data_IF_527620428577
#
_entry.id   IF_527620428577
#
_cell.length_a   1.000
_cell.length_b   1.000
_cell.length_c   1.000
_cell.angle_alpha   90.00
_cell.angle_beta   90.00
_cell.angle_gamma   90.00
#
_symmetry.space_group_name_H-M   'P 1'
#
loop_
_entity.id
_entity.type
_entity.pdbx_description
1 polymer ?
#
# COMPACT_ATOMS: atom_id res chain seq x y z
N UNK A 1 -31.44 -13.78 -18.76
CA UNK A 1 -31.16 -15.02 -19.57
C UNK A 1 -29.69 -15.43 -19.13
N UNK A 2 -28.64 -14.63 -18.47
CA UNK A 2 -27.50 -14.96 -17.87
C UNK A 2 -27.68 -15.92 -17.11
N UNK A 3 -25.85 -16.50 -17.27
CA UNK A 3 -25.91 -18.00 -17.05
C UNK A 3 -25.45 -17.63 -15.40
N UNK A 4 -25.53 -18.35 -14.42
CA UNK A 4 -25.11 -18.37 -13.18
C UNK A 4 -24.76 -19.66 -12.33
N UNK A 5 -23.79 -19.72 -11.41
CA UNK A 5 -23.39 -20.89 -11.12
C UNK A 5 -23.43 -20.79 -9.54
N UNK A 6 -24.43 -21.66 -8.96
CA UNK A 6 -24.56 -21.65 -7.31
C UNK A 6 -23.24 -22.18 -6.45
N UNK A 7 -22.22 -21.67 -5.84
CA UNK A 7 -21.12 -22.53 -4.91
C UNK A 7 -21.30 -22.42 -3.82
N UNK A 8 -20.95 -23.22 -2.72
CA UNK A 8 -20.63 -23.40 -1.66
C UNK A 8 -19.01 -23.21 -0.85
N UNK A 9 -18.91 -22.21 -0.59
CA UNK A 9 -17.46 -22.35 0.07
C UNK A 9 -17.25 -23.33 1.12
N UNK A 10 -16.30 -24.52 1.02
CA UNK A 10 -16.09 -25.40 2.25
C UNK A 10 -14.45 -25.24 2.81
N UNK A 11 -14.43 -24.76 2.01
CA UNK A 11 -13.00 -24.22 2.32
C UNK A 11 -12.40 -22.77 1.67
N UNK A 12 -11.84 -22.40 2.88
CA UNK A 12 -11.27 -21.05 2.68
C UNK A 12 -10.08 -20.85 2.88
N UNK A 13 -8.73 -20.64 1.91
CA UNK A 13 -7.81 -19.99 2.22
C UNK A 13 -7.14 -21.03 3.23
N UNK A 14 -7.14 -22.36 3.28
CA UNK A 14 -6.59 -22.97 4.43
C UNK A 14 -4.97 -24.02 3.71
N UNK A 15 -4.36 -24.12 4.13
CA UNK A 15 -3.27 -25.33 3.85
C UNK A 15 -3.81 -27.16 4.00
N UNK A 16 -3.60 -27.85 3.50
CA UNK A 16 -3.65 -29.03 3.09
C UNK A 16 -4.02 -29.87 1.85
N UNK A 17 -4.23 -31.33 1.95
CA UNK A 17 -4.69 -32.23 0.39
C UNK A 17 -6.19 -32.02 0.73
N UNK A 18 -6.90 -31.81 1.41
CA UNK A 18 -8.56 -31.23 1.96
C UNK A 18 -9.14 -33.00 1.69
N UNK A 19 -8.28 -34.31 1.47
CA UNK A 19 -9.42 -35.29 0.89
C UNK A 19 -10.16 -35.66 1.57
N UNK A 20 -10.33 -35.52 3.08
CA UNK A 20 -11.06 -35.80 3.95
C UNK A 20 -13.08 -34.94 3.63
N UNK A 21 -12.46 -33.75 2.98
CA UNK A 21 -13.70 -32.84 2.72
C UNK A 21 -13.57 -32.96 1.37
N UNK A 22 -13.38 -33.43 -0.14
CA UNK A 22 -13.41 -33.75 -0.96
C UNK A 22 -14.03 -35.06 -1.20
N UNK A 23 -13.98 -36.24 -0.22
CA UNK A 23 -14.68 -37.21 0.04
C UNK A 23 -15.80 -37.08 0.65
N UNK A 24 -16.33 -36.40 1.38
CA UNK A 24 -17.19 -36.39 1.92
C UNK A 24 -18.18 -35.27 0.64
N UNK A 25 -17.54 -34.04 0.03
CA UNK A 25 -18.58 -33.88 -0.85
C UNK A 25 -18.87 -35.26 -1.84
N UNK A 26 -18.40 -35.93 -2.31
CA UNK A 26 -18.37 -36.61 -3.24
C UNK A 26 -19.23 -37.85 -2.65
N UNK A 27 -19.42 -38.38 -1.58
CA UNK A 27 -20.20 -39.63 -0.71
C UNK A 27 -21.72 -39.00 -0.83
N UNK A 28 -21.86 -36.95 -0.57
CA UNK A 28 -23.00 -36.40 -0.58
C UNK A 28 -23.69 -36.35 -2.37
N UNK A 29 -23.16 -36.79 -3.19
CA UNK A 29 -23.91 -37.01 -4.59
C UNK A 29 -23.39 -35.86 -6.11
N UNK A 30 -22.11 -35.04 -5.20
CA UNK A 30 -22.20 -33.58 -5.75
C UNK A 30 -21.03 -34.28 -7.17
N UNK A 31 -21.03 -33.59 -7.78
CA UNK A 31 -20.32 -34.20 -9.13
C UNK A 31 -19.11 -33.06 -9.27
N UNK A 32 -19.58 -31.92 -8.83
CA UNK A 32 -18.66 -30.71 -9.61
C UNK A 32 -18.14 -30.22 -8.10
N UNK A 33 -16.11 -29.43 -7.84
CA UNK A 33 -16.33 -28.84 -7.34
C UNK A 33 -15.12 -27.97 -8.07
N UNK A 34 -15.34 -26.27 -7.77
CA UNK A 34 -14.37 -25.06 -7.75
C UNK A 34 -13.33 -25.20 -7.25
N UNK A 35 -11.96 -25.63 -7.67
CA UNK A 35 -10.86 -25.38 -6.54
C UNK A 35 -10.02 -24.14 -6.90
N UNK A 36 -9.35 -23.42 -6.42
CA UNK A 36 -8.80 -22.21 -7.00
C UNK A 36 -9.10 -21.42 -7.88
N UNK A 37 -10.51 -21.39 -7.99
CA UNK A 37 -10.76 -20.86 -9.42
C UNK A 37 -11.46 -22.03 -10.83
N UNK A 38 -11.00 -22.84 -10.51
CA UNK A 38 -10.41 -24.24 -11.35
C UNK A 38 -11.63 -25.52 -11.47
N UNK A 39 -12.32 -25.19 -12.51
CA UNK A 39 -13.69 -26.37 -11.80
C UNK A 39 -12.78 -27.88 -12.21
N UNK A 40 -13.15 -28.84 -11.11
CA UNK A 40 -12.98 -30.13 -11.37
C UNK A 40 -13.79 -31.38 -11.15
N UNK A 41 -13.85 -32.28 -11.60
CA UNK A 41 -14.92 -33.32 -11.68
C UNK A 41 -14.66 -34.45 -10.69
N UNK A 42 -15.05 -34.44 -9.58
CA UNK A 42 -14.58 -35.36 -8.37
C UNK A 42 -15.05 -36.89 -8.68
N UNK A 43 -15.54 -37.34 -9.82
CA UNK A 43 -15.03 -38.81 -10.91
C UNK A 43 -13.77 -39.25 -10.40
N UNK A 44 -12.74 -37.78 -10.72
CA UNK A 44 -11.34 -37.39 -10.97
C UNK A 44 -10.27 -37.98 -9.93
N UNK A 45 -9.17 -37.76 -9.48
CA UNK A 45 -8.23 -38.42 -8.55
C UNK A 45 -7.91 -36.84 -8.06
N UNK A 46 -8.27 -36.20 -7.68
CA UNK A 46 -7.78 -34.32 -6.95
C UNK A 46 -6.88 -34.73 -6.08
N UNK A 47 -5.62 -33.85 -6.34
CA UNK A 47 -4.19 -33.92 -5.59
C UNK A 47 -4.35 -32.58 -5.39
N UNK A 48 -4.04 -32.23 -3.88
CA UNK A 48 -3.88 -30.63 -3.94
C UNK A 48 -2.23 -30.55 -2.76
N UNK A 49 -1.63 -29.43 -3.20
CA UNK A 49 -0.44 -29.26 -2.64
C UNK A 49 -0.90 -28.88 -1.04
N UNK A 50 -0.05 -30.17 -0.09
CA UNK A 50 -0.21 -29.66 1.18
C UNK A 50 0.38 -28.24 2.33
N UNK A 51 1.57 -27.79 1.28
CA UNK A 51 1.79 -26.55 2.17
C UNK A 51 0.88 -25.01 0.96
N UNK A 52 0.26 -25.78 0.11
CA UNK A 52 -0.41 -24.28 -0.39
C UNK A 52 -1.78 -24.70 0.31
N UNK A 53 -1.67 -22.66 0.28
CA UNK A 53 -3.97 -22.65 0.47
C UNK A 53 -4.59 -22.74 -0.49
N UNK A 54 -5.81 -23.63 -0.44
CA UNK A 54 -6.79 -24.02 -1.18
C UNK A 54 -8.00 -23.06 -0.96
N UNK A 55 -8.42 -22.88 -2.01
CA UNK A 55 -10.07 -22.31 -1.80
C UNK A 55 -11.27 -23.63 -2.22
N UNK A 56 -12.02 -24.12 -1.59
CA UNK A 56 -12.41 -25.12 -2.32
C UNK A 56 -14.15 -24.94 -2.05
N UNK A 57 -15.04 -24.87 -3.30
CA UNK A 57 -16.09 -24.12 -3.45
C UNK A 57 -17.04 -25.71 -4.34
N UNK A 58 -17.89 -25.82 -3.80
CA UNK A 58 -19.22 -26.89 -4.31
C UNK A 58 -19.57 -26.11 -5.28
N UNK A 59 -20.15 -26.79 -6.40
CA UNK A 59 -20.93 -26.58 -7.70
C UNK A 59 -22.20 -26.89 -7.14
N UNK A 60 -22.93 -25.91 -6.50
CA UNK A 60 -24.95 -26.34 -5.85
C UNK A 60 -25.47 -27.12 -7.20
N UNK A 61 -25.39 -25.98 -8.00
CA UNK A 61 -26.19 -25.68 -9.33
C UNK A 61 -25.89 -24.43 -10.18
N UNK A 62 -26.36 -25.19 -11.28
CA UNK A 62 -26.00 -24.38 -12.77
C UNK A 62 -27.26 -23.82 -13.35
N UNK A 63 -27.63 -22.58 -13.27
CA UNK A 63 -28.95 -21.83 -13.70
C UNK A 63 -28.72 -20.88 -14.52
N UNK A 64 -29.99 -20.85 -15.26
CA UNK A 64 -30.09 -19.35 -16.30
C UNK A 64 -31.13 -19.06 -16.03
N UNK A 65 -31.24 -17.58 -15.50
CA UNK A 65 -31.71 -16.59 -15.14
C UNK A 65 -33.31 -16.37 -15.90
N UNK A 66 -34.49 -16.98 -15.58
CA UNK A 66 -35.60 -16.75 -16.72
C UNK A 66 -36.51 -16.31 -15.27
N UNK A 67 -37.75 -15.69 -15.51
CA UNK A 67 -38.58 -15.28 -14.68
C UNK A 67 -39.67 -16.67 -13.44
N UNK A 68 -39.41 -17.66 -13.84
CA UNK A 68 -39.81 -19.26 -13.44
C UNK A 68 -39.05 -19.66 -12.54
N UNK A 69 -37.78 -18.70 -12.39
CA UNK A 69 -36.43 -19.90 -11.70
C UNK A 69 -36.54 -19.88 -10.25
N UNK A 70 -37.49 -18.98 -10.16
CA UNK A 70 -37.19 -18.34 -7.88
C UNK A 70 -37.43 -19.30 -7.57
N UNK A 71 -37.96 -20.92 -7.54
CA UNK A 71 -38.12 -21.97 -6.82
C UNK A 71 -36.88 -22.37 -6.39
N UNK A 72 -36.51 -23.07 -7.63
CA UNK A 72 -35.27 -23.87 -8.14
C UNK A 72 -34.44 -22.71 -7.34
N UNK A 73 -33.94 -21.86 -7.66
CA UNK A 73 -32.60 -20.75 -7.16
C UNK A 73 -32.96 -21.25 -5.70
N UNK A 74 -34.39 -20.80 -4.99
CA UNK A 74 -34.06 -20.58 -3.43
C UNK A 74 -33.44 -22.56 -2.75
N UNK A 75 -34.01 -23.27 -3.55
CA UNK A 75 -33.68 -24.20 -2.81
C UNK A 75 -32.04 -24.63 -3.35
N UNK A 76 -31.55 -24.36 -4.35
CA UNK A 76 -30.34 -24.20 -4.80
C UNK A 76 -29.34 -23.69 -3.59
N UNK A 77 -29.99 -22.52 -3.24
CA UNK A 77 -28.96 -21.50 -2.48
C UNK A 77 -29.57 -22.17 -0.93
N UNK A 78 -30.39 -22.28 -0.24
CA UNK A 78 -30.51 -23.30 0.76
C UNK A 78 -29.54 -23.96 1.51
N UNK A 79 -29.89 -24.97 0.01
CA UNK A 79 -28.78 -26.55 0.15
C UNK A 79 -27.28 -25.69 0.09
N UNK A 80 -26.95 -24.57 -0.78
CA UNK A 80 -25.39 -24.21 -0.36
C UNK A 80 -25.16 -24.02 0.59
N UNK A 81 -26.03 -22.91 1.30
CA UNK A 81 -25.88 -22.51 2.42
C UNK A 81 -26.09 -23.59 3.56
N UNK A 82 -26.55 -24.73 3.52
CA UNK A 82 -26.61 -25.33 4.55
C UNK A 82 -25.12 -26.15 4.95
N UNK A 83 -24.42 -26.51 3.54
CA UNK A 83 -23.54 -26.83 3.21
C UNK A 83 -22.28 -26.45 4.04
N UNK A 84 -22.13 -25.47 3.39
CA UNK A 84 -21.17 -24.30 3.97
C UNK A 84 -20.99 -23.70 5.21
N UNK A 85 -22.04 -24.17 5.86
CA UNK A 85 -22.57 -23.13 7.01
C UNK A 85 -22.81 -21.59 7.08
N UNK A 86 -24.25 -21.39 5.83
CA UNK A 86 -24.50 -20.27 5.79
C UNK A 86 -23.75 -19.11 4.77
N UNK A 87 -23.24 -19.74 4.17
CA UNK A 87 -22.08 -19.28 2.81
C UNK A 87 -22.41 -19.63 1.67
N UNK A 88 -22.87 -18.68 0.82
CA UNK A 88 -23.47 -18.99 -0.79
C UNK A 88 -22.09 -18.10 -1.73
N UNK A 89 -21.46 -18.49 -2.34
CA UNK A 89 -21.78 -17.63 -3.82
C UNK A 89 -22.27 -17.55 -5.15
N UNK A 90 -22.53 -16.66 -5.84
CA UNK A 90 -23.43 -16.84 -7.45
C UNK A 90 -22.47 -16.33 -8.32
N UNK A 91 -21.50 -17.38 -8.86
CA UNK A 91 -20.91 -16.76 -10.11
C UNK A 91 -21.32 -16.96 -11.37
N UNK A 92 -21.51 -15.34 -11.98
CA UNK A 92 -22.20 -14.72 -13.04
C UNK A 92 -21.16 -15.44 -14.05
N UNK A 93 -21.51 -16.50 -15.16
CA UNK A 93 -20.37 -16.73 -15.98
C UNK A 93 -20.34 -15.53 -17.17
N UNK A 94 -19.06 -14.69 -17.17
CA UNK A 94 -18.79 -13.76 -18.19
C UNK A 94 -18.70 -12.65 -17.26
N UNK A 95 -19.25 -12.60 -16.39
CA UNK A 95 -19.73 -10.99 -15.25
C UNK A 95 -18.90 -11.45 -13.74
N UNK A 96 -19.53 -10.59 -12.68
CA UNK A 96 -18.95 -10.42 -11.27
C UNK A 96 -19.45 -11.77 -10.28
N UNK A 97 -18.78 -12.15 -9.55
CA UNK A 97 -19.12 -13.07 -8.49
C UNK A 97 -19.70 -12.76 -7.18
N UNK A 98 -20.94 -12.61 -6.86
CA UNK A 98 -21.24 -12.10 -6.02
C UNK A 98 -21.25 -13.51 -4.53
N UNK A 99 -20.73 -13.00 -3.46
CA UNK A 99 -20.78 -13.36 -2.31
C UNK A 99 -21.92 -12.86 -1.09
N UNK A 100 -22.25 -14.47 -0.49
CA UNK A 100 -23.50 -13.72 0.43
C UNK A 100 -23.25 -14.71 1.54
N UNK A 101 -23.46 -13.85 2.76
CA UNK A 101 -23.43 -14.60 3.94
C UNK A 101 -24.96 -14.52 4.54
N UNK A 102 -25.63 -15.54 5.60
CA UNK A 102 -26.50 -15.31 6.26
C UNK A 102 -26.21 -14.88 7.43
N UNK A 103 -24.85 -14.91 8.13
CA UNK A 103 -24.85 -13.89 9.30
C UNK A 103 -24.65 -13.03 9.45
N UNK A 104 -24.15 -12.66 8.69
CA UNK A 104 -23.36 -11.05 8.70
C UNK A 104 -23.47 -10.52 7.19
N UNK A 105 -25.21 -9.79 6.74
CA UNK A 105 -24.81 -9.51 5.31
C UNK A 105 -26.06 -8.52 5.47
N UNK A 106 -26.05 -7.11 5.35
CA UNK A 106 -26.67 -5.82 4.51
C UNK A 106 -27.10 -5.65 3.31
N UNK A 107 -28.65 -6.31 3.42
CA UNK A 107 -29.43 -6.26 2.02
C UNK A 107 -29.21 -5.01 1.72
N UNK A 108 -29.72 -3.67 2.19
CA UNK A 108 -28.98 -2.39 1.82
C UNK A 108 -28.04 -1.39 1.18
N UNK A 109 -27.32 -2.45 2.00
CA UNK A 109 -25.27 -1.98 1.07
C UNK A 109 -24.91 -2.65 0.32
N UNK A 110 -25.20 -4.14 0.26
CA UNK A 110 -24.59 -5.00 0.01
C UNK A 110 -23.46 -5.93 -0.06
N UNK A 111 -23.61 -5.73 1.43
CA UNK A 111 -22.13 -5.96 2.38
C UNK A 111 -22.37 -7.44 2.86
N UNK A 112 -21.64 -7.89 2.79
CA UNK A 112 -21.28 -9.41 3.35
C UNK A 112 -20.01 -9.67 4.09
N UNK A 113 -20.18 -9.56 5.62
CA UNK A 113 -19.00 -10.22 6.48
C UNK A 113 -18.65 -11.15 6.84
N UNK A 114 -17.82 -11.64 6.47
CA UNK A 114 -17.35 -13.47 6.70
C UNK A 114 -17.41 -13.59 8.06
N UNK A 115 -17.53 -14.59 8.56
CA UNK A 115 -17.67 -14.92 9.91
C UNK A 115 -16.23 -14.55 11.02
N UNK A 116 -16.75 -13.98 12.33
CA UNK A 116 -15.75 -13.22 12.55
C UNK A 116 -14.68 -14.27 13.69
N UNK A 117 -13.49 -14.38 13.10
CA UNK A 117 -12.59 -14.56 14.23
C UNK A 117 -11.59 -14.03 14.19
N UNK A 118 -11.09 -15.02 15.87
CA UNK A 118 -10.16 -13.84 16.33
C UNK A 118 -9.02 -12.76 16.14
N UNK A 119 -8.42 -13.64 15.12
CA UNK A 119 -7.55 -13.50 14.06
C UNK A 119 -8.13 -12.08 13.28
N UNK A 120 -9.14 -11.52 12.93
CA UNK A 120 -9.70 -10.63 12.54
C UNK A 120 -9.68 -9.21 13.16
N UNK A 121 -9.25 -9.69 14.19
CA UNK A 121 -9.08 -8.47 15.77
C UNK A 121 -7.63 -8.33 16.26
N UNK A 122 -6.76 -8.94 15.02
CA UNK A 122 -5.28 -9.33 15.71
C UNK A 122 -4.64 -8.23 14.97
N UNK A 123 -3.93 -7.09 15.37
CA UNK A 123 -3.58 -6.32 14.48
C UNK A 123 -1.96 -6.94 14.21
N UNK A 124 -2.07 -8.21 14.46
CA UNK A 124 -0.23 -9.05 14.15
C UNK A 124 -0.81 -10.36 13.16
N UNK A 125 -2.01 -10.31 12.42
CA UNK A 125 -2.53 -11.31 11.36
C UNK A 125 -2.83 -10.23 10.06
N UNK A 126 -2.60 -10.58 9.11
CA UNK A 126 -3.08 -9.68 8.08
C UNK A 126 -4.56 -9.83 7.30
N UNK A 127 -4.81 -10.06 8.01
CA UNK A 127 -6.84 -10.35 8.00
C UNK A 127 -7.23 -8.66 9.25
N UNK A 128 -6.30 -8.40 10.04
CA UNK A 128 -7.59 -7.66 11.29
C UNK A 128 -6.33 -5.96 11.53
N UNK A 129 -4.46 -6.26 10.78
CA UNK A 129 -3.89 -5.63 10.88
C UNK A 129 -4.42 -4.80 9.53
N UNK A 130 -3.94 -3.23 9.73
CA UNK A 130 -4.51 -2.37 8.85
C UNK A 130 -3.48 -2.28 7.92
N UNK A 131 -3.96 -2.15 6.73
CA UNK A 131 -3.40 -2.53 5.11
C UNK A 131 -1.94 -1.87 4.69
N UNK A 132 -2.45 -0.56 5.22
CA UNK A 132 -1.46 0.57 5.39
C UNK A 132 0.44 0.50 5.91
N UNK A 133 0.01 0.27 6.93
CA UNK A 133 1.31 -0.03 8.07
C UNK A 133 1.51 -1.47 8.47
N UNK A 134 0.28 -2.40 7.92
CA UNK A 134 0.56 -3.66 8.20
C UNK A 134 0.77 -3.80 9.67
N UNK A 135 -0.09 -3.23 10.54
CA UNK A 135 -0.38 -3.57 12.05
C UNK A 135 0.73 -2.70 13.20
N UNK A 136 1.96 -1.84 11.99
CA UNK A 136 2.60 -1.33 13.05
C UNK A 136 2.66 -0.27 13.58
N UNK A 137 1.17 0.62 12.94
CA UNK A 137 1.01 1.91 13.17
C UNK A 137 1.17 3.17 13.09
N UNK A 138 2.94 2.98 13.04
CA UNK A 138 3.70 4.68 12.73
C UNK A 138 4.60 4.37 11.12
N UNK A 139 5.01 5.35 11.38
CA UNK A 139 6.27 5.26 10.03
C UNK A 139 6.89 6.73 10.47
N UNK A 140 8.38 5.77 10.45
CA UNK A 140 9.44 6.80 10.16
C UNK A 140 9.72 7.72 9.02
N UNK A 141 9.30 9.37 9.68
CA UNK A 141 9.56 10.13 8.42
C UNK A 141 10.59 11.02 9.00
N UNK A 142 11.23 11.64 7.95
CA UNK A 142 12.09 12.79 7.97
C UNK A 142 11.22 14.22 8.68
N UNK A 143 11.17 14.21 9.76
CA UNK A 143 10.97 16.28 10.14
C UNK A 143 12.04 17.12 10.06
N UNK A 144 11.17 18.29 9.22
CA UNK A 144 11.68 19.18 8.58
C UNK A 144 12.88 20.09 9.65
N UNK A 145 11.94 19.97 11.16
CA UNK A 145 12.52 20.38 12.38
C UNK A 145 13.82 19.87 12.63
N UNK A 146 14.18 18.66 12.05
CA UNK A 146 15.44 18.27 12.71
C UNK A 146 16.59 18.26 11.71
N UNK A 147 15.94 18.53 10.51
CA UNK A 147 17.12 19.15 9.68
C UNK A 147 17.21 20.31 9.35
N UNK A 148 16.79 21.66 9.90
CA UNK A 148 16.79 23.05 9.94
C UNK A 148 17.42 22.83 11.68
N UNK A 149 18.92 23.04 11.38
CA UNK A 149 19.65 23.15 12.48
C UNK A 149 19.15 24.43 13.60
N UNK A 150 19.28 25.73 12.73
CA UNK A 150 18.76 27.49 13.35
C UNK A 150 18.03 27.92 12.43
N UNK A 151 17.05 28.54 12.64
CA UNK A 151 16.29 29.22 12.10
C UNK A 151 16.44 30.32 11.62
N UNK A 152 17.54 30.98 12.61
CA UNK A 152 18.22 32.01 12.37
C UNK A 152 19.31 32.47 11.67
N UNK A 153 20.02 31.23 11.19
CA UNK A 153 20.60 31.46 9.91
C UNK A 153 20.39 31.22 8.81
N UNK A 154 20.65 31.36 7.60
CA UNK A 154 20.65 31.76 6.55
C UNK A 154 20.83 30.02 5.95
N UNK A 155 20.67 30.50 4.56
CA UNK A 155 20.97 29.18 3.88
C UNK A 155 22.55 28.66 3.42
N UNK A 156 22.78 30.50 3.05
CA UNK A 156 24.24 30.28 3.10
C UNK A 156 24.75 29.69 4.41
N UNK A 157 24.45 30.42 5.19
CA UNK A 157 25.25 30.18 6.91
C UNK A 157 25.16 29.04 7.18
N UNK A 158 24.20 28.17 6.66
CA UNK A 158 24.00 26.43 6.98
C UNK A 158 23.01 26.64 7.67
N UNK A 159 21.68 26.80 7.40
CA UNK A 159 20.70 26.41 8.34
C UNK A 159 20.28 25.39 8.29
N UNK A 160 20.42 24.68 7.36
CA UNK A 160 20.46 23.01 6.59
C UNK A 160 21.56 22.12 7.26
N UNK A 161 21.03 21.67 7.97
CA UNK A 161 22.16 20.50 9.04
C UNK A 161 22.15 19.41 8.02
N UNK A 162 21.68 18.94 6.91
CA UNK A 162 21.41 17.55 6.28
C UNK A 162 22.61 17.23 5.41
N UNK A 163 22.96 15.39 5.64
CA UNK A 163 23.34 14.86 4.80
C UNK A 163 23.41 15.31 3.19
N UNK A 164 24.63 15.83 2.66
CA UNK A 164 24.87 16.67 1.63
C UNK A 164 24.26 17.85 0.74
N UNK A 165 23.54 18.48 1.82
CA UNK A 165 22.78 19.48 1.77
C UNK A 165 23.16 20.60 2.87
N UNK A 166 24.23 20.69 3.25
CA UNK A 166 24.93 21.72 4.03
C UNK A 166 26.08 22.09 3.40
N UNK A 167 26.02 23.66 3.65
CA UNK A 167 27.05 24.21 2.80
C UNK A 167 28.21 24.99 3.01
N UNK A 168 28.42 24.73 4.24
CA UNK A 168 29.65 24.68 5.50
C UNK A 168 30.45 23.34 4.90
N UNK A 169 31.33 23.37 4.03
CA UNK A 169 32.07 22.25 3.95
C UNK A 169 33.26 22.63 4.22
N UNK A 170 33.88 22.00 5.59
CA UNK A 170 35.33 22.41 5.83
C UNK A 170 35.97 21.74 4.61
N UNK A 171 35.94 21.31 3.62
CA UNK A 171 36.82 20.78 2.38
C UNK A 171 36.92 21.95 1.39
N UNK A 172 36.62 22.65 1.46
CA UNK A 172 36.57 23.41 -0.05
C UNK A 172 35.41 24.83 0.35
N UNK A 173 35.84 25.72 1.06
CA UNK A 173 35.03 26.74 1.37
C UNK A 173 34.61 27.45 -0.51
N UNK A 174 35.38 27.86 -1.10
CA UNK A 174 35.59 28.13 -2.64
C UNK A 174 34.49 27.47 -3.39
N UNK A 175 34.06 26.13 -3.31
CA UNK A 175 33.78 25.18 -4.16
C UNK A 175 32.35 25.94 -4.04
N UNK A 176 31.83 26.23 -4.94
CA UNK A 176 29.72 26.18 -5.20
C UNK A 176 29.14 24.18 -5.02
N UNK A 177 29.15 24.13 -3.93
CA UNK A 177 28.33 22.79 -3.55
C UNK A 177 27.21 22.68 -4.28
N UNK A 178 26.91 21.42 -4.47
CA UNK A 178 25.57 21.37 -5.66
C UNK A 178 24.72 21.97 -4.34
N UNK A 179 24.52 21.57 -3.34
CA UNK A 179 23.57 22.44 -2.34
C UNK A 179 23.11 24.07 -2.60
N UNK A 180 24.18 24.79 -2.63
CA UNK A 180 24.81 26.22 -2.55
C UNK A 180 23.43 26.28 -4.09
N UNK A 181 24.30 25.90 -5.36
CA UNK A 181 23.90 26.02 -6.46
C UNK A 181 21.88 25.43 -6.47
N UNK A 182 21.53 25.11 -5.93
CA UNK A 182 20.33 24.78 -6.21
C UNK A 182 19.42 25.96 -4.93
N UNK A 183 19.61 26.43 -3.96
CA UNK A 183 19.43 26.95 -3.02
C UNK A 183 19.17 28.53 -3.91
N UNK A 184 20.29 28.76 -4.48
CA UNK A 184 20.35 30.11 -5.28
C UNK A 184 19.29 30.24 -6.69
N UNK A 185 19.14 28.75 -7.20
CA UNK A 185 18.23 28.72 -7.63
C UNK A 185 16.69 29.02 -7.46
N UNK A 186 16.61 28.53 -6.41
CA UNK A 186 15.13 28.73 -5.58
C UNK A 186 15.45 30.07 -5.15
N UNK A 187 16.60 30.99 -4.77
CA UNK A 187 16.76 32.08 -4.40
C UNK A 187 15.99 32.98 -5.56
N UNK A 188 16.71 33.18 -6.66
CA UNK A 188 16.21 33.61 -7.87
C UNK A 188 14.68 33.81 -8.31
N UNK A 189 14.17 32.42 -8.38
CA UNK A 189 12.90 32.22 -8.85
C UNK A 189 12.24 32.55 -7.30
N UNK A 190 12.14 32.48 -6.10
CA UNK A 190 11.23 33.02 -5.20
C UNK A 190 11.47 33.75 -4.96
N UNK A 191 12.28 35.05 -5.14
CA UNK A 191 12.98 36.69 -5.02
C UNK A 191 13.17 36.80 -3.75
N UNK A 192 14.25 35.87 -3.38
CA UNK A 192 14.78 36.01 -2.20
C UNK A 192 16.44 36.31 -1.95
N UNK A 193 17.06 37.07 -0.51
CA UNK A 193 18.48 36.71 -0.77
C UNK A 193 18.66 35.48 0.12
N UNK A 194 19.64 34.43 -0.29
CA UNK A 194 20.53 33.32 0.09
C UNK A 194 20.81 33.52 1.64
N UNK A 195 21.43 34.83 1.64
CA UNK A 195 21.45 35.26 3.45
C UNK A 195 20.59 35.69 3.96
N UNK A 196 19.14 35.45 3.28
CA UNK A 196 17.87 35.76 4.45
C UNK A 196 17.96 34.48 5.48
N UNK A 197 17.81 34.58 6.91
CA UNK A 197 17.00 34.06 7.65
C UNK A 197 16.81 32.78 7.32
N UNK A 198 16.40 31.77 7.58
CA UNK A 198 15.39 30.76 7.32
C UNK A 198 14.14 31.13 7.73
N UNK A 199 13.50 31.49 9.27
CA UNK A 199 12.53 32.07 9.78
C UNK A 199 11.88 33.47 8.81
N UNK A 200 12.63 34.33 8.12
CA UNK A 200 12.17 35.10 7.26
C UNK A 200 12.12 34.59 6.17
N UNK A 201 12.25 33.68 5.59
CA UNK A 201 11.79 33.05 4.37
C UNK A 201 10.07 32.88 4.06
N UNK A 202 9.27 33.49 2.90
CA UNK A 202 8.56 32.83 2.72
C UNK A 202 7.58 31.61 2.99
N UNK A 203 6.51 31.29 3.51
CA UNK A 203 6.58 29.87 3.54
C UNK A 203 6.67 29.07 2.05
N UNK A 204 6.02 29.70 1.06
CA UNK A 204 6.08 29.32 -0.22
C UNK A 204 8.14 28.88 -0.43
N UNK A 205 8.90 29.19 -0.46
CA UNK A 205 10.32 29.71 -0.39
C UNK A 205 10.44 28.15 0.77
N UNK A 206 10.07 28.39 1.37
CA UNK A 206 10.51 27.14 2.67
C UNK A 206 9.93 25.73 2.26
N UNK A 207 8.73 25.74 1.70
CA UNK A 207 8.46 24.79 0.68
C UNK A 207 9.36 24.18 -0.04
N UNK A 208 9.44 25.22 -1.50
CA UNK A 208 10.38 24.53 -1.88
C UNK A 208 11.83 24.24 -1.52
N UNK A 209 12.78 24.56 -0.71
CA UNK A 209 13.31 23.86 -0.29
C UNK A 209 13.45 23.16 0.23
N UNK A 210 12.37 22.16 1.12
CA UNK A 210 11.68 21.37 2.25
C UNK A 210 11.70 20.52 0.82
N UNK A 211 10.50 20.79 0.10
CA UNK A 211 9.84 19.73 -0.68
C UNK A 211 10.20 19.49 -2.01
N UNK A 212 10.92 20.47 -2.45
CA UNK A 212 11.09 20.66 -4.28
C UNK A 212 9.98 21.38 -4.78
N UNK A 213 10.20 21.38 -6.04
CA UNK A 213 9.65 22.60 -7.05
C UNK A 213 8.98 21.17 -8.08
N UNK A 214 8.17 20.25 -7.61
CA UNK A 214 7.47 19.34 -8.51
C UNK A 214 8.07 19.82 -10.18
N UNK A 215 7.54 19.78 -11.30
CA UNK A 215 7.78 19.72 -12.41
C UNK A 215 8.71 20.81 -13.11
N UNK A 216 8.24 22.41 -11.66
CA UNK A 216 8.61 23.63 -12.44
C UNK A 216 10.60 23.36 -12.23
N UNK A 217 11.06 23.83 -13.67
CA UNK A 217 12.21 23.87 -13.63
C UNK A 217 13.43 25.00 -13.20
N UNK A 218 14.11 24.85 -12.05
CA UNK A 218 15.14 26.05 -11.80
C UNK A 218 16.25 26.31 -13.00
N UNK A 219 16.75 27.91 -12.81
CA UNK A 219 17.83 27.97 -13.70
C UNK A 219 18.83 27.87 -12.81
N UNK A 220 19.64 27.26 -13.22
CA UNK A 220 20.62 26.24 -12.43
C UNK A 220 22.23 27.04 -12.96
N UNK A 221 22.86 27.84 -12.21
CA UNK A 221 24.04 27.91 -12.62
C UNK A 221 25.68 27.37 -11.70
N UNK A 222 26.48 26.47 -12.83
CA UNK A 222 27.51 25.70 -12.24
C UNK A 222 29.13 26.39 -12.55
N UNK A 223 29.86 26.50 -11.91
CA UNK A 223 30.80 26.96 -12.20
C UNK A 223 31.81 26.05 -11.80
N UNK A 224 32.98 25.77 -12.33
CA UNK A 224 33.81 24.78 -11.54
C UNK A 224 35.54 25.25 -12.69
N UNK A 225 36.37 24.52 -12.08
CA UNK A 225 37.71 24.95 -12.73
C UNK A 225 38.14 24.32 -14.15
N UNK A 226 37.10 23.41 -14.63
CA UNK A 226 36.82 22.82 -16.16
C UNK A 226 35.54 23.44 -16.85
N UNK A 227 34.88 24.38 -16.38
CA UNK A 227 33.81 25.52 -17.24
C UNK A 227 32.91 26.04 -16.31
N UNK A 228 31.65 26.73 -16.82
CA UNK A 228 30.95 26.99 -16.75
C UNK A 228 29.93 26.87 -17.53
N UNK A 229 28.46 26.83 -16.84
CA UNK A 229 27.78 26.66 -17.83
C UNK A 229 25.80 26.83 -16.76
N UNK A 230 24.86 27.00 -17.59
CA UNK A 230 23.49 27.00 -17.20
C UNK A 230 22.40 25.84 -17.70
N UNK A 231 22.27 25.40 -16.98
CA UNK A 231 20.90 24.18 -16.89
C UNK A 231 19.61 24.39 -16.17
N UNK A 232 18.79 23.66 -16.50
CA UNK A 232 17.52 23.74 -16.26
C UNK A 232 17.10 22.66 -15.77
N UNK A 233 16.53 22.08 -14.32
CA UNK A 233 16.83 20.99 -13.66
C UNK A 233 15.30 21.06 -12.62
N UNK A 234 14.16 20.30 -12.36
CA UNK A 234 13.81 20.42 -11.17
C UNK A 234 14.40 20.55 -10.23
N UNK A 235 14.23 20.48 -8.75
CA UNK A 235 14.24 20.37 -7.45
C UNK A 235 13.46 19.09 -6.81
N UNK A 236 14.15 18.03 -5.93
CA UNK A 236 13.72 16.93 -5.72
C UNK A 236 13.04 17.88 -3.99
N UNK A 237 13.72 18.44 -3.54
CA UNK A 237 13.47 19.11 -2.30
C UNK A 237 14.23 18.37 -1.31
N UNK A 238 14.84 18.74 -0.13
CA UNK A 238 15.96 17.93 0.76
C UNK A 238 15.14 17.07 1.33
N UNK A 239 13.82 17.14 1.92
CA UNK A 239 12.95 15.86 2.28
C UNK A 239 12.91 14.49 1.66
N UNK A 240 12.31 15.08 0.70
CA UNK A 240 12.28 13.57 -0.39
C UNK A 240 13.55 12.99 -0.71
N UNK A 241 14.37 14.06 -0.96
CA UNK A 241 15.93 13.00 -1.34
C UNK A 241 16.16 12.24 -0.07
N UNK A 242 16.23 12.90 0.97
CA UNK A 242 16.85 12.11 2.11
C UNK A 242 15.86 10.86 2.56
N UNK A 243 14.63 11.02 2.20
CA UNK A 243 13.63 10.29 2.08
C UNK A 243 13.81 9.07 0.94
N UNK A 244 14.03 9.39 0.01
CA UNK A 244 14.42 8.39 -1.21
C UNK A 244 15.95 7.73 -0.88
N UNK A 245 17.10 8.36 -0.51
CA UNK A 245 18.17 7.91 0.05
C UNK A 245 18.08 6.87 1.03
N UNK A 246 17.07 7.48 1.95
CA UNK A 246 17.21 6.66 3.84
C UNK A 246 16.26 5.01 2.90
N UNK A 247 15.29 5.00 1.99
CA UNK A 247 14.85 4.33 1.49
C UNK A 247 15.92 3.01 0.55
N UNK A 248 17.04 3.35 -0.26
CA UNK A 248 17.73 3.03 -1.23
C UNK A 248 19.04 2.60 -0.72
N UNK A 249 19.11 3.19 0.60
CA UNK A 249 20.60 2.81 1.47
C UNK A 249 20.86 1.39 1.45
N UNK A 250 21.97 0.98 1.34
CA UNK A 250 22.70 -0.37 1.79
C UNK A 250 23.63 -0.25 2.96
N UNK A 251 23.58 1.13 3.63
CA UNK A 251 24.66 1.25 4.65
C UNK A 251 24.29 1.19 5.79
N UNK A 252 24.18 0.89 6.62
CA UNK A 252 24.13 0.98 8.46
C UNK A 252 24.43 2.56 8.49
N UNK A 253 25.56 2.49 8.47
CA UNK A 253 25.78 3.64 9.05
C UNK A 253 25.48 5.19 8.15
N UNK A 254 24.57 4.96 6.65
CA UNK A 254 24.43 6.14 6.02
C UNK A 254 22.90 6.39 6.82
N UNK A 255 21.85 4.67 7.28
CA UNK A 255 21.12 4.68 7.51
C UNK A 255 20.90 5.41 9.16
N UNK A 256 21.44 5.01 9.63
CA UNK A 256 21.61 5.59 10.95
C UNK A 256 21.71 7.20 11.05
N UNK A 257 22.51 7.90 10.10
CA UNK A 257 22.57 9.14 9.66
C UNK A 257 20.92 9.60 9.68
N UNK A 258 20.53 8.93 8.40
CA UNK A 258 19.52 9.60 8.26
C UNK A 258 18.09 9.08 9.36
N UNK A 259 18.31 8.69 9.91
CA UNK A 259 17.04 7.67 10.69
C UNK A 259 17.72 9.05 12.26
N UNK A 260 18.61 9.85 12.15
CA UNK A 260 18.87 10.86 13.40
C UNK A 260 17.88 12.53 12.49
N UNK A 261 17.43 12.06 11.53
CA UNK A 261 16.42 13.47 10.85
C UNK A 261 15.06 12.87 10.82
N UNK A 262 14.59 11.65 11.47
CA UNK A 262 13.34 11.15 11.21
C UNK A 262 12.42 11.44 12.95
N UNK A 263 11.40 11.52 12.64
CA UNK A 263 10.20 11.47 13.86
C UNK A 263 9.30 9.86 13.41
N UNK A 264 8.84 9.52 14.79
CA UNK A 264 7.44 8.70 14.30
C UNK A 264 6.41 9.57 14.12
N UNK A 265 5.54 9.23 12.91
CA UNK A 265 4.52 9.56 12.38
C UNK A 265 3.13 8.79 12.29
N UNK A 266 2.18 8.72 13.36
CA UNK A 266 1.40 8.30 13.11
C UNK A 266 0.54 7.64 11.95
N UNK A 267 0.29 6.27 11.17
CA UNK A 267 -0.29 5.76 10.23
C UNK A 267 -1.58 6.86 9.97
N UNK A 268 -1.32 7.66 8.62
CA UNK A 268 -2.78 8.28 8.04
C UNK A 268 -3.79 7.38 8.03
N UNK A 269 -3.69 6.45 8.06
CA UNK A 269 -5.52 5.75 7.86
C UNK A 269 -5.90 4.94 8.95
N UNK A 270 -5.39 4.06 9.97
CA UNK A 270 -5.67 3.91 10.90
C UNK A 270 -5.33 4.63 12.32
N UNK A 271 -4.03 5.85 12.28
CA UNK A 271 -4.11 7.09 13.16
C UNK A 271 -3.54 6.39 14.56
N UNK A 272 -2.71 5.21 14.53
CA UNK A 272 -1.94 4.65 15.11
C UNK A 272 -2.78 3.07 16.18
N UNK A 273 -3.72 3.37 15.37
CA UNK A 273 -4.84 1.99 16.14
C UNK A 273 -4.17 0.63 15.60
N UNK A 274 -3.63 0.80 14.48
CA UNK A 274 -2.96 -0.71 13.75
C UNK A 274 -3.84 -1.48 13.41
#
# INVERSE_FOLDING_TARGET
>A
GSKIQILSPIVKNRKGEHTKELDRVRKSGYVRVRIDGNIYDLSEEIKLEKNKKHMIEVVVDRLVIKPDIRSRLADSIETAVSLSGGLVAADVIGGEELQFSQSYACDEHGISIPELTPTMFSFNNPMGACPTCTGIGVFMKIDPRLVINDETLSLADGCIKAAGWGVNSWFNPDASTLALMYYEGIARKYGFDINTPWKDLSDEAKNAVLYGTGDEKLELHRSSEYGSGTYYAPFEGVINNLQRRYENTKSDYARAEYESYMTESACPDCKGAR
#
